data_IF_395884565302
#
_entry.id   IF_395884565302
#
_cell.length_a   1.000
_cell.length_b   1.000
_cell.length_c   1.000
_cell.angle_alpha   90.00
_cell.angle_beta   90.00
_cell.angle_gamma   90.00
#
_symmetry.space_group_name_H-M   'P 1'
#
loop_
_entity.id
_entity.type
_entity.pdbx_description
1 polymer ?
#
# COMPACT_ATOMS: atom_id res chain seq x y z
N UNK A 1 2.57 -20.23 -1.10
CA UNK A 1 3.10 -20.40 0.03
C UNK A 1 3.79 -21.85 0.64
N UNK A 2 2.67 -23.09 -0.32
CA UNK A 2 3.19 -24.18 0.00
C UNK A 2 4.64 -24.81 0.03
N UNK A 3 5.86 -24.14 -0.26
CA UNK A 3 7.49 -24.57 -0.23
C UNK A 3 7.96 -23.46 1.37
N UNK A 4 7.45 -22.43 1.49
CA UNK A 4 8.10 -21.70 2.45
C UNK A 4 7.47 -22.45 4.32
N UNK A 5 5.77 -23.13 4.02
CA UNK A 5 5.74 -23.96 5.32
C UNK A 5 6.58 -24.95 5.48
N UNK A 6 6.94 -25.48 4.45
CA UNK A 6 7.78 -26.88 4.83
C UNK A 6 8.90 -26.48 5.61
N UNK A 7 9.47 -24.76 5.68
CA UNK A 7 10.50 -24.61 6.36
C UNK A 7 10.33 -24.03 7.81
N UNK A 8 8.88 -23.31 8.06
CA UNK A 8 7.95 -23.00 9.11
C UNK A 8 7.53 -24.29 10.24
N UNK A 9 7.26 -25.02 9.70
CA UNK A 9 7.31 -26.74 10.42
C UNK A 9 7.95 -27.16 10.73
N UNK A 10 9.60 -26.87 10.55
CA UNK A 10 10.92 -27.26 10.96
C UNK A 10 11.55 -26.59 12.30
N UNK A 11 10.59 -25.53 12.63
CA UNK A 11 11.28 -24.31 13.74
C UNK A 11 10.40 -25.27 15.09
N UNK A 12 9.33 -26.22 15.30
CA UNK A 12 8.79 -26.65 16.15
C UNK A 12 9.18 -27.96 16.99
N UNK A 13 9.88 -28.35 16.79
CA UNK A 13 10.22 -29.72 17.09
C UNK A 13 11.30 -30.00 18.05
N UNK A 14 10.68 -30.15 19.65
CA UNK A 14 11.72 -30.31 20.43
C UNK A 14 12.12 -31.66 20.67
N UNK A 15 13.27 -32.03 20.30
CA UNK A 15 14.52 -33.17 21.14
C UNK A 15 15.88 -32.68 21.50
N UNK A 16 16.28 -33.16 22.41
CA UNK A 16 17.59 -33.28 23.15
C UNK A 16 18.91 -33.18 22.24
N UNK A 17 19.36 -32.58 22.73
CA UNK A 17 20.80 -32.52 23.71
C UNK A 17 21.56 -33.82 22.65
N UNK A 18 22.45 -33.77 21.71
CA UNK A 18 23.71 -34.60 21.75
C UNK A 18 24.71 -33.24 20.89
N UNK A 19 25.58 -32.95 21.66
CA UNK A 19 27.01 -32.25 20.85
C UNK A 19 27.46 -33.36 19.65
N UNK A 20 27.40 -32.18 18.65
CA UNK A 20 28.15 -33.37 17.49
C UNK A 20 28.52 -31.84 17.38
N UNK A 21 30.33 -32.09 17.50
CA UNK A 21 31.33 -31.39 16.72
C UNK A 21 31.16 -31.37 15.44
N UNK A 22 30.57 -30.00 14.69
CA UNK A 22 31.07 -29.65 13.22
C UNK A 22 32.33 -29.41 12.79
N UNK A 23 33.06 -29.98 12.26
CA UNK A 23 33.94 -29.20 11.31
C UNK A 23 33.60 -28.20 11.10
N UNK A 24 34.76 -26.87 11.21
CA UNK A 24 35.15 -25.71 10.37
C UNK A 24 35.30 -26.24 9.34
N UNK A 25 34.65 -25.75 8.28
CA UNK A 25 34.73 -25.55 6.75
C UNK A 25 34.99 -24.07 6.72
N UNK A 26 36.27 -23.97 6.94
CA UNK A 26 37.45 -22.91 6.59
C UNK A 26 36.78 -22.48 4.63
N UNK A 27 35.85 -22.15 4.96
CA UNK A 27 35.34 -21.64 3.01
C UNK A 27 36.53 -20.40 2.93
N UNK A 28 37.66 -20.73 2.37
CA UNK A 28 38.28 -19.65 1.40
C UNK A 28 38.34 -18.99 0.36
N UNK A 29 37.81 -17.58 0.30
CA UNK A 29 37.27 -16.85 -0.81
C UNK A 29 38.24 -17.46 -1.81
N UNK A 30 38.74 -18.34 -2.97
CA UNK A 30 39.10 -18.76 -3.51
C UNK A 30 39.18 -17.24 -4.72
N UNK A 31 39.97 -16.62 -4.61
CA UNK A 31 40.33 -15.82 -6.21
C UNK A 31 39.09 -14.79 -7.05
N UNK A 32 39.02 -13.66 -6.33
CA UNK A 32 38.55 -12.68 -6.85
C UNK A 32 39.63 -11.19 -7.21
N UNK A 33 40.64 -12.05 -7.55
CA UNK A 33 41.91 -11.07 -8.00
C UNK A 33 42.12 -10.29 -9.78
N UNK A 34 42.05 -11.57 -10.27
CA UNK A 34 41.98 -11.64 -11.88
C UNK A 34 40.96 -11.55 -12.92
N UNK A 35 39.60 -12.18 -12.34
CA UNK A 35 38.51 -12.36 -13.62
C UNK A 35 37.90 -11.02 -13.94
N UNK A 36 38.15 -10.09 -12.60
CA UNK A 36 36.99 -8.68 -12.54
C UNK A 36 36.24 -7.79 -13.67
N UNK A 37 37.42 -7.85 -14.04
CA UNK A 37 37.75 -6.47 -15.81
C UNK A 37 36.99 -7.54 -16.97
N UNK A 38 37.20 -8.76 -17.23
CA UNK A 38 35.84 -9.41 -18.53
C UNK A 38 34.66 -9.39 -17.77
N UNK A 39 33.92 -9.79 -16.12
CA UNK A 39 33.16 -10.12 -15.83
C UNK A 39 32.19 -8.67 -15.76
N UNK A 40 32.86 -7.54 -15.08
CA UNK A 40 32.59 -6.34 -15.27
C UNK A 40 31.78 -5.67 -16.21
N UNK A 41 32.73 -5.48 -17.45
CA UNK A 41 32.84 -5.63 -18.58
C UNK A 41 31.36 -6.28 -19.29
N UNK A 42 31.24 -7.69 -19.19
CA UNK A 42 29.85 -7.86 -19.96
C UNK A 42 28.52 -7.84 -18.87
N UNK A 43 29.00 -7.53 -17.67
CA UNK A 43 27.77 -7.10 -16.78
C UNK A 43 27.23 -5.95 -16.96
N UNK A 44 28.21 -4.56 -17.10
CA UNK A 44 28.03 -3.25 -18.20
C UNK A 44 27.53 -3.04 -19.40
N UNK A 45 27.55 -4.30 -20.16
CA UNK A 45 26.78 -4.39 -22.02
C UNK A 45 25.78 -5.00 -21.16
N UNK A 46 25.13 -5.47 -20.50
CA UNK A 46 23.57 -6.37 -19.93
C UNK A 46 23.09 -4.79 -19.05
N UNK A 47 23.99 -3.64 -18.43
CA UNK A 47 23.44 -2.72 -18.02
C UNK A 47 22.30 -1.64 -18.40
N UNK A 48 22.27 -1.57 -19.73
CA UNK A 48 20.79 -1.29 -20.29
C UNK A 48 19.50 -1.01 -19.57
N UNK A 49 19.30 -2.23 -18.58
CA UNK A 49 18.06 -1.80 -17.65
C UNK A 49 18.03 -1.08 -16.86
N UNK A 50 19.11 0.01 -16.25
CA UNK A 50 18.20 1.41 -15.98
C UNK A 50 18.25 2.49 -17.28
N UNK A 51 18.57 2.03 -18.07
CA UNK A 51 18.82 2.83 -19.46
C UNK A 51 19.15 4.76 -19.03
N UNK A 52 19.85 4.76 -18.40
CA UNK A 52 20.73 6.02 -17.80
C UNK A 52 21.86 6.29 -17.99
N UNK A 53 22.26 7.41 -18.74
CA UNK A 53 23.74 7.68 -19.08
C UNK A 53 24.17 9.07 -18.53
N UNK A 54 25.21 9.95 -18.39
CA UNK A 54 25.23 11.23 -18.14
C UNK A 54 24.81 12.01 -19.34
N UNK A 55 24.77 11.68 -20.50
CA UNK A 55 24.70 12.48 -21.80
C UNK A 55 23.05 12.78 -21.45
N UNK A 56 22.38 11.57 -21.41
CA UNK A 56 20.74 11.98 -21.05
C UNK A 56 20.16 12.94 -19.59
N UNK A 57 21.18 12.58 -18.57
CA UNK A 57 21.00 13.77 -17.30
C UNK A 57 21.21 15.28 -18.43
N UNK A 58 22.62 15.91 -18.65
CA UNK A 58 22.67 16.73 -19.78
C UNK A 58 21.49 17.40 -20.25
N UNK A 59 20.83 16.09 -21.10
CA UNK A 59 20.10 16.41 -22.27
C UNK A 59 19.04 17.04 -21.94
N UNK A 60 18.30 16.05 -20.87
CA UNK A 60 16.99 15.94 -20.75
C UNK A 60 16.80 16.51 -19.16
N UNK A 61 17.42 17.02 -18.57
CA UNK A 61 17.86 17.78 -17.13
C UNK A 61 17.20 17.15 -15.86
N UNK A 62 17.97 17.52 -14.94
CA UNK A 62 17.43 16.42 -13.67
C UNK A 62 16.15 16.08 -14.01
N UNK A 63 14.97 17.13 -13.59
CA UNK A 63 14.01 16.79 -13.24
C UNK A 63 13.44 15.67 -14.16
N UNK A 64 13.33 15.69 -15.52
CA UNK A 64 12.55 14.43 -15.77
C UNK A 64 13.32 13.21 -16.06
N UNK A 65 14.70 13.15 -15.61
CA UNK A 65 15.63 11.81 -15.17
C UNK A 65 15.04 11.15 -13.90
N UNK A 66 15.10 12.11 -12.69
CA UNK A 66 13.97 11.84 -11.51
C UNK A 66 12.78 11.36 -12.15
N UNK A 67 11.86 11.64 -12.60
CA UNK A 67 10.61 10.98 -12.91
C UNK A 67 10.96 10.07 -13.58
N UNK A 68 12.08 9.60 -14.63
CA UNK A 68 12.08 8.44 -15.30
C UNK A 68 12.83 7.45 -13.93
N UNK A 69 13.83 7.82 -13.53
CA UNK A 69 14.19 6.77 -12.19
C UNK A 69 13.27 6.00 -11.13
N UNK A 70 12.40 7.51 -10.98
CA UNK A 70 11.08 6.98 -9.88
C UNK A 70 10.25 5.84 -10.57
N UNK A 71 10.01 6.15 -11.49
CA UNK A 71 9.38 5.21 -12.31
C UNK A 71 9.51 3.52 -12.46
N UNK A 72 10.79 3.98 -12.44
CA UNK A 72 11.97 2.40 -12.58
C UNK A 72 11.75 1.49 -12.07
N UNK A 73 12.36 2.20 -10.86
CA UNK A 73 12.61 2.12 -9.65
C UNK A 73 11.48 1.01 -8.96
N UNK A 74 10.27 2.05 -9.38
CA UNK A 74 9.00 1.31 -8.67
C UNK A 74 8.74 0.01 -9.04
N UNK A 75 8.73 0.14 -10.82
CA UNK A 75 8.46 -0.75 -11.31
C UNK A 75 9.75 -2.50 -11.01
N UNK A 76 10.98 -2.05 -10.67
CA UNK A 76 11.77 -3.04 -10.15
C UNK A 76 10.84 -3.48 -8.60
N UNK A 77 10.67 -3.04 -7.98
CA UNK A 77 10.17 -3.01 -6.74
C UNK A 77 8.89 -4.23 -6.65
N UNK A 78 8.35 -3.94 -7.40
CA UNK A 78 6.79 -4.41 -7.52
C UNK A 78 7.25 -5.95 -8.63
N UNK A 79 8.32 -6.11 -9.31
CA UNK A 79 8.38 -6.78 -9.96
C UNK A 79 8.82 -7.99 -9.00
N UNK A 80 9.16 -8.02 -7.63
CA UNK A 80 9.53 -8.85 -6.95
C UNK A 80 8.60 -9.47 -6.25
N UNK A 81 8.57 -10.83 -6.38
CA UNK A 81 7.26 -11.53 -5.70
C UNK A 81 7.06 -11.67 -3.62
N UNK A 82 6.43 -11.35 -3.38
CA UNK A 82 6.22 -11.29 -2.28
C UNK A 82 6.63 -11.87 -0.86
N UNK A 83 6.47 -13.46 -1.65
CA UNK A 83 7.22 -14.56 -1.22
C UNK A 83 8.52 -14.51 -1.00
N UNK A 84 9.34 -13.61 -1.95
CA UNK A 84 10.97 -13.47 -1.65
C UNK A 84 10.99 -12.75 -0.55
N UNK A 85 10.11 -11.57 -0.33
CA UNK A 85 10.12 -11.10 1.15
C UNK A 85 10.27 -11.68 2.43
N UNK A 86 9.31 -11.92 2.39
CA UNK A 86 8.73 -13.90 3.67
C UNK A 86 10.01 -13.98 3.68
N UNK A 87 10.72 -14.96 2.58
CA UNK A 87 12.04 -15.81 2.42
C UNK A 87 12.81 -15.15 2.99
N UNK A 88 13.67 -14.08 2.71
CA UNK A 88 13.98 -12.91 4.16
C UNK A 88 13.48 -12.44 4.86
N UNK A 89 12.71 -12.44 5.59
CA UNK A 89 12.38 -11.75 6.46
C UNK A 89 12.28 -13.28 7.57
N UNK A 90 12.20 -14.53 6.94
CA UNK A 90 12.39 -16.13 8.09
C UNK A 90 13.69 -16.20 8.04
N UNK A 91 14.72 -15.01 7.40
CA UNK A 91 16.05 -15.49 7.29
C UNK A 91 17.11 -16.43 6.54
N UNK A 92 16.11 -16.93 5.65
CA UNK A 92 16.73 -17.51 4.02
C UNK A 92 17.07 -16.37 2.97
N UNK A 93 17.95 -16.57 2.34
CA UNK A 93 18.52 -15.55 1.06
C UNK A 93 17.50 -15.21 -0.23
N UNK A 94 17.17 -14.97 -0.75
CA UNK A 94 16.83 -14.56 -2.08
C UNK A 94 17.26 -14.34 -3.42
N UNK A 95 17.29 -14.66 -4.00
CA UNK A 95 18.00 -14.66 -5.46
C UNK A 95 17.73 -12.89 -6.32
N UNK A 96 15.77 -13.12 -6.14
CA UNK A 96 15.41 -11.98 -6.58
C UNK A 96 15.49 -10.48 -5.73
N UNK A 97 15.83 -10.87 -4.36
CA UNK A 97 16.09 -9.69 -3.83
C UNK A 97 17.53 -9.64 -3.84
N UNK A 98 18.61 -10.40 -4.15
CA UNK A 98 20.09 -9.77 -4.05
C UNK A 98 19.72 -9.44 -5.65
N UNK A 99 19.32 -9.93 -6.86
CA UNK A 99 19.39 -9.46 -7.96
C UNK A 99 18.90 -8.32 -7.91
N UNK A 100 17.71 -7.10 -7.28
CA UNK A 100 17.59 -6.20 -6.75
C UNK A 100 18.00 -5.47 -6.76
N UNK A 101 18.95 -5.50 -5.21
CA UNK A 101 19.52 -4.50 -4.46
C UNK A 101 21.44 -4.40 -6.07
N UNK A 102 21.12 -5.97 -6.19
CA UNK A 102 22.46 -5.24 -7.26
C UNK A 102 22.41 -4.58 -8.47
N UNK A 103 20.95 -4.25 -9.09
CA UNK A 103 20.57 -3.51 -10.03
C UNK A 103 20.96 -1.84 -9.34
N UNK A 104 20.82 -1.88 -8.20
CA UNK A 104 21.03 -0.46 -7.47
C UNK A 104 22.17 -0.22 -7.54
N UNK A 105 23.37 -1.59 -7.43
CA UNK A 105 25.16 -0.87 -7.00
C UNK A 105 25.69 -1.05 -8.57
N UNK A 106 25.04 -1.43 -9.35
CA UNK A 106 25.28 -1.08 -10.49
C UNK A 106 25.07 -0.09 -11.02
N UNK A 107 23.90 0.81 -11.04
CA UNK A 107 23.52 2.05 -11.02
C UNK A 107 24.84 3.30 -10.51
N UNK A 108 24.86 2.94 -9.22
CA UNK A 108 25.94 4.09 -8.67
C UNK A 108 27.66 3.44 -9.84
N UNK A 109 28.04 2.41 -9.61
CA UNK A 109 29.11 1.78 -10.20
C UNK A 109 29.14 2.89 -12.35
N UNK A 110 27.85 2.83 -12.88
CA UNK A 110 27.83 3.50 -13.99
C UNK A 110 27.73 5.12 -13.61
N UNK A 111 26.80 5.44 -13.20
CA UNK A 111 27.17 7.40 -12.84
C UNK A 111 28.14 7.11 -12.00
N UNK A 112 28.74 6.43 -11.39
CA UNK A 112 30.64 7.28 -10.92
C UNK A 112 31.38 7.24 -12.18
N UNK A 113 31.21 6.07 -13.37
CA UNK A 113 32.23 5.89 -14.31
C UNK A 113 32.17 7.03 -15.12
N UNK A 114 31.08 7.54 -14.94
CA UNK A 114 30.60 8.39 -16.40
C UNK A 114 30.82 9.75 -15.58
N UNK A 115 30.42 10.38 -14.52
CA UNK A 115 30.89 11.54 -13.91
C UNK A 115 32.18 11.41 -13.82
N UNK A 116 32.90 10.59 -12.97
CA UNK A 116 34.70 11.08 -13.01
C UNK A 116 35.38 11.23 -14.31
N UNK A 117 34.95 10.88 -15.92
CA UNK A 117 35.44 11.52 -16.61
C UNK A 117 34.66 13.06 -16.91
N UNK A 118 34.08 13.35 -16.41
CA UNK A 118 33.54 14.71 -16.23
C UNK A 118 33.09 15.28 -15.20
N UNK A 119 34.20 16.04 -14.21
CA UNK A 119 33.72 16.23 -12.58
C UNK A 119 33.14 17.67 -13.12
N UNK A 120 33.52 18.28 -13.86
CA UNK A 120 32.73 19.73 -14.15
C UNK A 120 30.63 19.48 -14.10
N UNK A 121 30.31 18.64 -13.92
CA UNK A 121 29.00 18.23 -13.90
C UNK A 121 28.70 16.98 -12.43
N UNK A 122 29.41 17.27 -11.64
CA UNK A 122 29.88 16.92 -10.28
C UNK A 122 28.59 16.76 -9.48
N UNK A 123 28.22 18.17 -9.97
CA UNK A 123 26.47 18.82 -9.31
C UNK A 123 25.32 18.25 -9.72
N UNK A 124 25.04 18.01 -10.95
CA UNK A 124 24.04 17.35 -11.10
C UNK A 124 23.63 16.20 -10.54
N UNK A 125 24.28 15.49 -9.61
CA UNK A 125 23.57 14.26 -9.00
C UNK A 125 22.96 14.84 -7.55
N UNK A 126 23.37 16.05 -7.35
CA UNK A 126 23.08 16.50 -6.24
C UNK A 126 21.84 17.64 -6.17
N UNK A 127 21.59 17.99 -7.55
CA UNK A 127 20.25 18.45 -8.23
C UNK A 127 19.34 17.34 -8.17
N UNK A 128 19.71 16.12 -8.95
CA UNK A 128 19.02 15.03 -9.01
C UNK A 128 18.64 14.12 -8.04
N UNK A 129 19.60 14.30 -6.56
CA UNK A 129 18.99 13.88 -5.21
C UNK A 129 17.67 14.49 -4.45
N UNK A 130 17.68 15.91 -4.77
CA UNK A 130 16.50 16.71 -4.44
C UNK A 130 15.48 16.76 -5.22
N UNK A 131 15.57 16.55 -6.47
CA UNK A 131 13.98 15.96 -7.49
C UNK A 131 13.84 15.07 -7.17
N UNK A 132 14.62 13.54 -6.75
CA UNK A 132 14.23 12.50 -6.43
C UNK A 132 13.41 12.66 -4.80
N UNK A 133 14.04 13.68 -3.82
CA UNK A 133 13.54 13.73 -2.55
C UNK A 133 11.81 14.62 -2.55
N UNK A 134 11.83 15.48 -3.45
CA UNK A 134 10.78 16.15 -3.51
C UNK A 134 9.50 15.43 -3.89
N UNK A 135 9.46 14.54 -5.04
CA UNK A 135 9.25 13.36 -5.32
C UNK A 135 8.66 12.12 -4.42
N UNK A 136 9.17 11.97 -3.26
CA UNK A 136 9.05 10.97 -2.24
C UNK A 136 9.72 9.56 -2.96
N UNK A 137 10.82 9.86 -3.53
CA UNK A 137 11.29 8.40 -4.55
C UNK A 137 11.16 7.49 -3.63
N UNK A 138 11.69 6.26 -3.90
CA UNK A 138 12.11 4.95 -2.64
C UNK A 138 13.34 5.19 -2.22
N UNK A 139 13.69 4.49 -0.78
CA UNK A 139 14.49 4.80 -0.62
C UNK A 139 15.99 4.44 -1.23
N UNK A 140 16.19 2.83 -2.16
CA UNK A 140 16.61 2.73 -2.93
C UNK A 140 17.47 3.18 -3.43
N UNK A 141 16.83 3.99 -4.63
CA UNK A 141 17.45 5.04 -5.42
C UNK A 141 17.92 6.40 -5.15
N UNK A 142 17.74 6.81 -3.68
CA UNK A 142 18.60 7.83 -2.95
C UNK A 142 19.11 7.32 -2.06
N UNK A 143 19.70 6.38 -1.72
CA UNK A 143 21.07 6.27 -1.37
C UNK A 143 21.82 5.56 -2.28
N UNK A 144 21.83 5.26 -3.93
CA UNK A 144 22.32 4.96 -4.72
C UNK A 144 22.60 6.34 -4.68
N UNK A 145 22.00 7.55 -5.34
CA UNK A 145 22.98 8.64 -5.81
C UNK A 145 23.62 9.37 -4.80
N UNK A 146 22.97 9.15 -3.54
CA UNK A 146 23.55 9.77 -2.43
C UNK A 146 25.22 8.96 -2.24
N UNK A 147 25.17 7.72 -2.58
CA UNK A 147 26.16 7.59 -2.48
C UNK A 147 27.27 7.23 -3.35
N UNK A 148 27.03 7.52 -4.52
CA UNK A 148 27.68 7.81 -5.64
C UNK A 148 27.85 9.22 -5.81
N UNK A 149 27.19 10.22 -4.75
CA UNK A 149 27.87 11.52 -5.02
C UNK A 149 29.14 11.78 -3.65
N UNK A 150 28.54 11.30 -2.73
CA UNK A 150 29.52 11.34 -1.84
C UNK A 150 30.90 10.25 -2.24
N UNK A 151 30.64 9.68 -3.02
CA UNK A 151 32.32 8.85 -2.84
C UNK A 151 32.98 9.58 -4.52
N UNK A 152 32.12 10.55 -5.10
CA UNK A 152 33.04 11.58 -6.02
C UNK A 152 33.36 12.08 -5.67
N UNK A 153 33.28 12.72 -4.42
CA UNK A 153 33.26 14.34 -4.08
C UNK A 153 34.82 13.65 -2.99
N UNK A 154 34.49 12.67 -2.64
CA UNK A 154 35.85 12.10 -1.68
C UNK A 154 37.31 12.07 -2.86
N UNK A 155 36.57 11.39 -3.90
CA UNK A 155 37.50 11.14 -4.83
C UNK A 155 38.13 12.27 -5.57
N UNK A 156 37.17 13.69 -5.76
CA UNK A 156 37.66 14.93 -6.31
C UNK A 156 39.28 15.18 -5.21
N UNK A 157 38.72 15.03 -3.91
CA UNK A 157 40.05 15.50 -2.84
C UNK A 157 40.76 14.39 -2.97
N UNK A 158 41.51 13.22 -3.65
CA UNK A 158 42.12 12.63 -3.77
C UNK A 158 42.60 12.19 -5.33
N UNK A 159 43.39 11.21 -5.20
CA UNK A 159 44.18 10.89 -6.51
C UNK A 159 42.49 10.27 -7.29
N UNK A 160 42.47 10.38 -8.53
CA UNK A 160 41.53 9.69 -9.13
C UNK A 160 41.68 8.56 -9.48
N UNK A 161 40.70 7.42 -8.80
CA UNK A 161 40.48 6.28 -9.34
C UNK A 161 39.61 5.48 -10.16
N UNK A 162 39.97 5.21 -10.74
CA UNK A 162 39.01 4.98 -12.25
C UNK A 162 37.72 3.94 -11.78
N UNK A 163 37.96 3.24 -10.72
CA UNK A 163 36.97 2.30 -9.89
C UNK A 163 36.72 2.86 -8.58
N UNK A 164 35.33 2.23 -8.06
CA UNK A 164 35.10 2.83 -6.72
C UNK A 164 35.56 1.33 -6.31
N UNK A 165 36.39 2.41 -4.78
CA UNK A 165 36.46 1.02 -3.80
C UNK A 165 35.99 -0.11 -3.75
N UNK A 166 36.55 -1.41 -3.15
CA UNK A 166 35.95 -2.18 -2.75
C UNK A 166 35.00 -2.17 -1.59
N UNK A 167 35.34 -1.56 -0.79
CA UNK A 167 35.32 -0.34 0.71
C UNK A 167 34.02 -0.45 0.66
N UNK A 168 33.88 0.86 -0.29
CA UNK A 168 32.52 1.48 -0.17
C UNK A 168 31.59 1.20 -1.14
N UNK A 169 31.76 0.20 -1.98
CA UNK A 169 30.40 -0.98 -2.79
C UNK A 169 30.18 -1.86 -1.72
N UNK A 170 30.72 -2.24 -0.52
CA UNK A 170 30.18 -2.74 0.37
C UNK A 170 29.46 -1.81 1.37
N UNK A 171 29.92 -0.89 1.77
CA UNK A 171 29.35 -0.03 2.41
C UNK A 171 27.97 0.77 1.54
N UNK A 172 27.90 0.70 0.39
CA UNK A 172 26.26 0.95 -0.58
C UNK A 172 25.28 -0.26 -0.46
N UNK A 173 25.94 -1.32 -0.20
CA UNK A 173 25.05 -2.62 0.25
C UNK A 173 24.74 -2.55 1.39
N UNK A 174 25.22 -2.09 2.24
CA UNK A 174 24.66 -2.42 4.28
C UNK A 174 23.64 -1.44 3.96
N UNK A 175 24.09 -0.37 3.15
CA UNK A 175 22.55 0.85 3.06
C UNK A 175 21.46 0.54 2.56
N UNK A 176 21.70 -0.24 1.40
CA UNK A 176 20.59 -0.96 0.46
C UNK A 176 19.46 -1.97 1.63
N UNK A 177 20.30 -2.77 2.16
CA UNK A 177 19.97 -3.53 3.38
C UNK A 177 19.39 -3.06 4.05
N UNK A 178 19.86 -1.72 4.79
CA UNK A 178 19.07 -1.12 5.81
C UNK A 178 17.72 -0.62 5.32
N UNK A 179 17.37 0.01 4.49
CA UNK A 179 16.35 0.56 3.97
C UNK A 179 15.46 -0.59 3.19
N UNK A 180 16.01 -1.66 2.79
CA UNK A 180 14.86 -2.87 2.93
C UNK A 180 14.63 -3.34 3.81
N UNK A 181 15.50 -3.62 5.08
CA UNK A 181 15.09 -3.87 6.49
C UNK A 181 14.43 -2.80 7.14
N UNK A 182 14.43 -1.78 7.05
CA UNK A 182 13.18 -0.49 7.77
C UNK A 182 12.28 -1.52 7.13
N UNK A 183 11.88 -0.60 5.35
CA UNK A 183 10.68 -0.49 4.74
C UNK A 183 9.70 -2.28 4.65
N UNK A 184 10.44 -3.65 4.57
CA UNK A 184 10.03 -4.50 4.80
C UNK A 184 9.98 -5.96 5.61
N UNK A 185 11.41 -5.71 5.29
CA UNK A 185 11.85 -7.24 6.33
C UNK A 185 12.19 -7.42 7.78
N UNK A 186 12.17 -5.82 8.13
CA UNK A 186 11.18 -5.93 9.97
C UNK A 186 9.94 -5.95 10.30
N UNK A 187 9.21 -5.57 9.54
CA UNK A 187 7.79 -5.71 9.75
C UNK A 187 7.31 -7.10 10.01
N UNK A 188 7.70 -8.01 8.03
CA UNK A 188 7.63 -9.09 8.02
C UNK A 188 7.90 -10.17 9.57
N UNK A 189 9.58 -9.61 9.73
CA UNK A 189 9.94 -10.75 11.06
C UNK A 189 9.37 -10.48 12.16
N UNK A 190 8.56 -9.21 12.50
CA UNK A 190 8.08 -9.41 13.67
C UNK A 190 6.91 -9.66 13.44
N UNK A 191 5.55 -9.98 12.52
CA UNK A 191 4.82 -11.06 12.07
C UNK A 191 5.14 -11.98 12.45
N UNK A 192 6.22 -12.81 11.50
CA UNK A 192 6.45 -14.37 12.11
C UNK A 192 6.56 -14.65 13.09
N UNK A 193 7.40 -13.94 14.33
CA UNK A 193 7.44 -13.90 15.01
C UNK A 193 6.12 -13.87 16.27
N UNK A 194 5.16 -13.62 15.79
CA UNK A 194 4.17 -13.69 16.63
C UNK A 194 3.46 -15.17 17.02
N UNK A 195 2.86 -15.14 18.36
CA UNK A 195 2.48 -16.16 18.97
C UNK A 195 1.29 -16.91 18.50
N UNK A 196 1.43 -17.34 17.15
CA UNK A 196 0.16 -17.42 16.55
C UNK A 196 0.46 -19.26 15.53
N UNK A 197 -1.02 -20.07 14.76
CA UNK A 197 -0.54 -21.31 14.17
C UNK A 197 0.06 -20.69 13.27
N UNK A 198 0.97 -22.12 12.98
CA UNK A 198 1.60 -21.27 10.94
C UNK A 198 0.00 -21.31 9.71
N UNK A 199 -0.87 -21.98 10.23
CA UNK A 199 -2.15 -21.47 9.52
C UNK A 199 -2.91 -19.72 9.63
N UNK A 200 -2.76 -19.99 10.68
CA UNK A 200 -2.97 -18.11 11.05
C UNK A 200 -1.96 -17.37 9.81
N UNK A 201 -1.00 -17.36 10.16
CA UNK A 201 0.54 -16.92 10.07
C UNK A 201 0.56 -17.14 8.54
N UNK A 202 0.30 -17.77 7.97
CA UNK A 202 0.23 -18.01 6.00
C UNK A 202 -1.12 -17.11 5.68
N UNK A 203 -2.38 -17.53 6.28
CA UNK A 203 -3.32 -16.55 5.83
C UNK A 203 -3.31 -14.84 5.91
N UNK A 204 -2.68 -14.46 6.96
CA UNK A 204 -2.37 -12.99 7.24
C UNK A 204 -0.94 -12.60 6.00
N UNK A 205 0.09 -13.83 5.86
CA UNK A 205 0.71 -13.45 4.80
C UNK A 205 -0.33 -13.49 3.36
N UNK A 206 -0.90 -14.17 3.36
CA UNK A 206 -1.69 -14.08 1.66
C UNK A 206 -2.83 -12.84 2.14
N UNK A 207 -3.59 -11.69 3.11
CA UNK A 207 -4.08 -11.23 2.95
C UNK A 207 -2.85 -9.67 2.79
N UNK A 208 -1.78 -9.83 3.14
CA UNK A 208 -0.59 -8.80 3.27
C UNK A 208 0.31 -9.22 2.11
N UNK A 209 0.24 -9.88 0.84
CA UNK A 209 0.23 -10.00 -0.56
C UNK A 209 -0.31 -9.22 -1.80
N UNK A 210 -2.00 -9.41 -1.09
CA UNK A 210 -2.85 -8.51 -1.95
C UNK A 210 -2.71 -6.97 -1.20
N UNK A 211 -2.29 -6.59 -0.20
CA UNK A 211 -1.89 -5.79 0.08
C UNK A 211 -0.81 -4.78 -0.30
N UNK A 212 0.29 -5.22 -0.18
CA UNK A 212 1.88 -5.44 -0.55
C UNK A 212 1.67 -5.00 -1.87
N UNK A 213 1.02 -5.66 -3.21
CA UNK A 213 0.76 -5.35 -4.05
C UNK A 213 -0.22 -4.13 -4.61
N UNK A 214 -1.03 -4.22 -3.49
CA UNK A 214 -1.68 -2.63 -4.09
C UNK A 214 -0.97 -1.03 -3.66
N UNK A 215 -0.47 -1.29 -2.48
CA UNK A 215 -0.08 -0.48 -2.14
C UNK A 215 1.52 0.10 -2.70
N UNK A 216 1.91 -0.61 -3.24
CA UNK A 216 3.53 -0.41 -3.79
C UNK A 216 3.45 0.09 -5.26
N UNK A 217 1.72 -0.28 -6.31
CA UNK A 217 1.63 -0.17 -7.62
C UNK A 217 0.74 1.31 -7.12
N UNK A 218 0.63 1.75 -6.56
CA UNK A 218 0.19 2.97 -6.52
C UNK A 218 1.49 4.33 -6.56
N UNK A 219 0.97 5.24 -7.71
CA UNK A 219 2.19 6.55 -7.13
C UNK A 219 2.54 6.96 -6.27
N UNK A 220 1.52 6.58 -4.85
CA UNK A 220 1.86 7.63 -3.68
C UNK A 220 2.19 7.00 -2.44
N UNK A 221 2.81 5.85 -2.82
CA UNK A 221 3.43 5.54 -1.50
C UNK A 221 4.45 5.84 -0.81
N UNK A 222 3.98 6.14 0.86
CA UNK A 222 5.06 7.29 1.19
C UNK A 222 6.01 5.60 1.81
N UNK A 223 7.44 6.36 1.10
CA UNK A 223 8.65 5.53 2.02
C UNK A 223 8.72 5.59 3.17
N UNK A 224 8.58 6.58 4.08
CA UNK A 224 9.10 6.88 4.99
C UNK A 224 8.48 5.69 6.11
N UNK A 225 7.34 4.90 5.74
CA UNK A 225 6.36 4.38 6.56
C UNK A 225 6.78 3.15 6.42
N UNK A 226 7.17 1.85 7.43
CA UNK A 226 7.29 0.81 7.32
C UNK A 226 5.77 0.10 6.79
N UNK A 227 6.01 -0.86 6.29
CA UNK A 227 4.85 -1.82 5.25
C UNK A 227 3.92 -2.05 6.94
N UNK A 228 2.78 -1.80 6.22
CA UNK A 228 2.14 -1.81 7.73
C UNK A 228 1.56 -3.65 7.38
N UNK A 229 1.89 -4.45 8.43
CA UNK A 229 1.42 -5.49 8.91
C UNK A 229 0.19 -5.82 9.25
N UNK A 230 -0.25 -4.92 9.64
CA UNK A 230 -1.46 -4.61 10.51
C UNK A 230 -3.02 -5.26 9.89
N UNK A 231 -3.38 -6.25 9.84
CA UNK A 231 -4.53 -6.73 9.23
C UNK A 231 -5.65 -7.04 10.22
N UNK A 232 -6.16 -5.99 11.10
CA UNK A 232 -7.28 -5.91 12.25
C UNK A 232 -8.12 -6.10 11.49
N UNK A 233 -8.84 -5.86 10.29
CA UNK A 233 -10.42 -6.77 9.80
C UNK A 233 -10.05 -8.19 10.16
N UNK A 234 -9.16 -9.20 9.71
CA UNK A 234 -9.32 -10.29 9.76
C UNK A 234 -8.88 -10.98 11.14
N UNK A 235 -8.68 -10.23 11.97
CA UNK A 235 -8.49 -10.07 13.50
C UNK A 235 -9.47 -10.61 14.23
N UNK A 236 -10.62 -9.70 13.77
CA UNK A 236 -11.73 -9.34 14.27
C UNK A 236 -13.33 -10.11 13.76
N UNK A 237 -12.96 -10.25 12.18
CA UNK A 237 -14.15 -10.68 11.73
C UNK A 237 -13.67 -12.39 12.18
N UNK A 238 -12.78 -13.11 12.50
CA UNK A 238 -12.28 -14.29 12.71
C UNK A 238 -12.43 -14.79 14.07
N UNK A 239 -12.66 -13.88 15.10
CA UNK A 239 -13.14 -13.99 16.44
C UNK A 239 -14.39 -14.56 16.80
N UNK A 240 -14.31 -15.62 17.74
CA UNK A 240 -15.76 -16.10 17.84
C UNK A 240 -16.58 -15.51 18.89
N UNK A 241 -16.26 -14.19 18.70
CA UNK A 241 -17.57 -12.84 18.76
C UNK A 241 -18.61 -13.22 18.14
N UNK A 242 -19.79 -13.00 18.64
CA UNK A 242 -20.95 -13.12 17.38
C UNK A 242 -20.69 -11.74 16.29
N UNK A 243 -21.29 -12.02 15.63
CA UNK A 243 -20.82 -10.86 14.34
C UNK A 243 -21.81 -9.61 14.68
N UNK A 244 -22.98 -9.24 15.24
CA UNK A 244 -23.85 -8.75 16.00
C UNK A 244 -22.99 -7.82 16.94
N UNK A 245 -21.97 -8.54 18.14
CA UNK A 245 -20.83 -7.41 18.82
C UNK A 245 -19.69 -6.94 18.33
N UNK A 246 -19.06 -7.50 16.87
CA UNK A 246 -18.73 -6.94 16.45
C UNK A 246 -19.17 -5.73 16.06
N UNK A 247 -20.15 -6.47 15.19
CA UNK A 247 -21.06 -4.73 14.30
C UNK A 247 -20.98 -3.86 15.30
N UNK A 248 -21.47 -4.05 16.67
CA UNK A 248 -21.78 -2.91 18.12
C UNK A 248 -20.27 -2.24 17.84
N UNK A 249 -19.06 -3.16 18.63
CA UNK A 249 -17.75 -1.93 18.71
C UNK A 249 -17.61 -1.35 17.18
N UNK A 250 -17.15 -1.90 16.33
CA UNK A 250 -16.96 -0.78 15.45
C UNK A 250 -17.94 0.41 15.19
N UNK A 251 -19.45 0.61 15.42
CA UNK A 251 -20.33 1.17 15.23
C UNK A 251 -20.41 1.78 16.51
N UNK A 252 -19.66 2.00 17.34
CA UNK A 252 -19.15 2.91 18.61
C UNK A 252 -18.03 3.45 18.17
N UNK A 253 -16.92 2.69 17.28
CA UNK A 253 -16.08 3.31 17.37
C UNK A 253 -16.28 4.53 16.19
N UNK A 254 -17.08 4.21 14.95
CA UNK A 254 -17.72 5.08 13.97
C UNK A 254 -18.33 6.06 14.62
N UNK A 255 -19.28 5.97 15.53
CA UNK A 255 -20.09 6.82 16.31
C UNK A 255 -18.87 8.20 17.12
N UNK A 256 -18.19 7.91 17.68
CA UNK A 256 -17.07 8.41 18.39
C UNK A 256 -16.50 9.04 17.45
N UNK A 257 -15.63 8.30 16.22
CA UNK A 257 -15.04 9.23 15.20
C UNK A 257 -15.89 10.20 14.77
N UNK A 258 -16.97 9.94 13.98
CA UNK A 258 -17.92 10.93 13.70
C UNK A 258 -18.51 12.06 14.85
N UNK A 259 -18.43 11.96 16.23
CA UNK A 259 -19.05 12.79 17.21
C UNK A 259 -17.43 14.02 17.30
N UNK A 260 -16.47 13.55 17.08
CA UNK A 260 -15.18 14.28 17.42
C UNK A 260 -15.05 15.19 16.02
N UNK A 261 -15.24 14.35 15.21
CA UNK A 261 -15.24 15.08 12.96
C UNK A 261 -16.30 15.67 12.38
N UNK A 262 -17.11 14.96 12.46
CA UNK A 262 -18.08 15.36 11.38
C UNK A 262 -18.70 16.62 11.19
N UNK A 263 -18.86 17.72 12.55
CA UNK A 263 -18.95 18.68 12.31
C UNK A 263 -17.90 19.65 11.48
N UNK A 264 -16.49 19.36 12.23
CA UNK A 264 -15.36 20.05 11.60
C UNK A 264 -14.86 19.87 10.03
N UNK A 265 -15.52 18.73 9.62
CA UNK A 265 -15.26 18.24 8.33
C UNK A 265 -16.29 19.01 7.36
N UNK A 266 -17.52 19.68 7.52
CA UNK A 266 -18.62 20.50 7.20
C UNK A 266 -18.89 21.70 7.73
N UNK A 267 -18.02 22.51 8.15
CA UNK A 267 -17.57 23.38 8.74
C UNK A 267 -17.56 24.65 7.83
N UNK A 268 -18.05 25.75 7.54
CA UNK A 268 -18.39 27.15 6.48
C UNK A 268 -17.20 28.08 6.82
N UNK A 269 -16.24 27.36 6.54
CA UNK A 269 -14.92 28.10 6.43
C UNK A 269 -14.99 28.39 4.92
N UNK A 270 -14.37 30.11 4.61
CA UNK A 270 -14.26 30.95 3.19
C UNK A 270 -13.21 30.18 2.52
N UNK A 271 -12.22 29.81 2.94
CA UNK A 271 -10.70 28.72 2.98
C UNK A 271 -10.76 27.62 3.68
N UNK A 272 -10.78 26.49 2.84
CA UNK A 272 -10.87 25.24 3.98
C UNK A 272 -9.76 25.11 5.10
N UNK A 273 -10.19 25.08 6.55
CA UNK A 273 -8.89 25.31 7.37
C UNK A 273 -8.26 24.08 7.13
N UNK A 274 -7.23 24.22 7.40
CA UNK A 274 -6.04 22.90 8.16
C UNK A 274 -6.58 21.36 8.88
N UNK A 275 -7.47 22.07 9.71
CA UNK A 275 -8.04 21.36 10.61
C UNK A 275 -9.83 20.56 9.84
N UNK A 276 -10.39 21.12 8.83
CA UNK A 276 -11.18 20.85 7.76
C UNK A 276 -10.91 19.66 7.20
N UNK A 277 -9.63 19.47 6.59
CA UNK A 277 -8.93 18.71 5.64
C UNK A 277 -8.75 17.57 6.50
N UNK A 278 -8.08 18.31 7.77
CA UNK A 278 -7.47 17.08 8.38
C UNK A 278 -8.91 15.88 9.19
N UNK A 279 -10.04 16.67 9.45
CA UNK A 279 -11.21 15.93 9.74
C UNK A 279 -11.53 15.12 8.45
N UNK A 280 -12.06 15.62 7.51
CA UNK A 280 -12.17 15.17 5.96
C UNK A 280 -11.08 13.74 5.79
N UNK A 281 -10.09 13.88 6.33
CA UNK A 281 -8.78 12.78 5.65
C UNK A 281 -9.05 11.61 6.74
N UNK A 282 -9.17 11.68 8.49
CA UNK A 282 -9.25 11.05 9.10
C UNK A 282 -10.45 10.13 9.18
N UNK A 283 -12.09 10.65 8.49
CA UNK A 283 -13.01 9.59 8.14
C UNK A 283 -13.04 8.86 6.91
N UNK A 284 -12.46 9.76 6.09
CA UNK A 284 -11.76 8.64 4.83
C UNK A 284 -10.97 7.72 4.95
N UNK A 285 -9.74 8.67 5.49
CA UNK A 285 -9.22 6.97 5.72
C UNK A 285 -9.67 5.81 6.90
N UNK A 286 -10.17 6.03 7.68
CA UNK A 286 -11.29 4.59 8.78
C UNK A 286 -12.05 4.21 7.59
N UNK A 287 -12.62 4.75 6.47
CA UNK A 287 -13.37 3.81 5.88
C UNK A 287 -12.64 3.22 4.80
N UNK A 288 -11.66 3.84 3.80
CA UNK A 288 -10.78 2.91 3.09
C UNK A 288 -10.45 2.22 3.75
N UNK A 289 -9.75 2.09 5.27
CA UNK A 289 -8.51 1.31 5.89
C UNK A 289 -9.87 -0.16 6.14
N UNK A 290 -10.85 -0.07 6.29
CA UNK A 290 -11.68 -0.84 6.43
C UNK A 290 -12.31 -1.56 5.40
N UNK A 291 -12.76 -0.48 4.16
CA UNK A 291 -12.84 -1.32 2.92
C UNK A 291 -11.68 -2.09 2.09
N UNK A 292 -10.76 -1.90 2.51
CA UNK A 292 -8.88 -2.29 2.21
C UNK A 292 -9.14 -3.70 2.73
N UNK A 293 -9.36 -3.55 4.07
CA UNK A 293 -9.30 -4.96 4.92
C UNK A 293 -10.38 -5.83 4.43
N UNK A 294 -11.29 -5.97 3.89
CA UNK A 294 -12.49 -6.65 3.39
C UNK A 294 -12.50 -7.17 2.27
N UNK A 295 -11.57 -6.18 1.46
CA UNK A 295 -11.08 -6.37 0.38
C UNK A 295 -9.91 -7.47 0.13
N UNK A 296 -9.23 -7.10 0.59
CA UNK A 296 -7.47 -7.69 0.39
C UNK A 296 -8.05 -9.58 1.39
N UNK A 297 -9.09 -9.83 2.64
CA UNK A 297 -9.33 -11.22 3.03
C UNK A 297 -10.22 -11.42 1.99
N UNK A 298 -10.57 -10.80 1.16
CA UNK A 298 -11.60 -11.91 0.04
C UNK A 298 -11.26 -11.91 -1.23
N UNK A 299 -9.68 -11.41 -1.77
CA UNK A 299 -9.36 -11.14 -2.60
C UNK A 299 -8.27 -12.39 -2.35
N UNK A 300 -7.91 -12.93 -1.05
CA UNK A 300 -6.45 -13.85 -0.44
C UNK A 300 -7.54 -14.69 -0.25
N UNK A 301 -8.79 -15.50 -0.55
CA UNK A 301 -9.16 -16.17 -0.74
C UNK A 301 -9.72 -17.35 0.91
N UNK A 302 -9.71 -16.05 1.83
CA UNK A 302 -9.46 -16.71 3.11
C UNK A 302 -11.22 -16.77 3.63
N UNK A 303 -11.79 -17.91 3.82
CA UNK A 303 -13.28 -18.42 3.73
C UNK A 303 -14.10 -17.33 5.16
N UNK A 304 -13.98 -16.17 4.71
CA UNK A 304 -14.84 -14.89 5.47
C UNK A 304 -16.05 -14.11 5.12
N UNK A 305 -16.47 -14.78 3.47
CA UNK A 305 -17.88 -14.62 2.65
C UNK A 305 -18.66 -14.46 3.68
N UNK A 306 -19.36 -15.44 4.24
CA UNK A 306 -20.52 -15.53 5.44
C UNK A 306 -20.27 -14.60 6.59
N UNK A 307 -19.05 -14.23 7.24
CA UNK A 307 -18.80 -13.79 8.35
C UNK A 307 -19.33 -11.95 7.73
N UNK A 308 -18.51 -11.86 6.79
CA UNK A 308 -18.69 -10.22 5.70
C UNK A 308 -20.50 -10.07 5.10
N UNK A 309 -21.03 -10.79 4.99
CA UNK A 309 -22.69 -11.15 4.72
C UNK A 309 -23.21 -10.54 5.74
N UNK A 310 -23.47 -11.36 7.01
CA UNK A 310 -23.72 -11.40 8.15
C UNK A 310 -23.52 -10.14 8.62
N UNK A 311 -21.95 -9.59 8.70
CA UNK A 311 -21.71 -8.45 9.51
C UNK A 311 -22.45 -7.06 8.46
N UNK A 312 -22.09 -6.90 6.95
CA UNK A 312 -23.08 -6.24 6.27
C UNK A 312 -24.51 -5.69 6.93
N UNK A 313 -25.12 -7.17 6.87
CA UNK A 313 -26.93 -7.17 7.37
C UNK A 313 -26.71 -6.32 8.87
N UNK A 314 -25.86 -6.97 9.71
CA UNK A 314 -25.30 -6.46 11.23
C UNK A 314 -25.92 -4.48 10.84
N UNK A 315 -24.79 -4.51 9.92
CA UNK A 315 -24.54 -2.55 10.43
C UNK A 315 -25.62 -2.15 9.34
N UNK A 316 -26.34 -2.54 8.65
CA UNK A 316 -27.34 -2.05 7.72
C UNK A 316 -28.94 -2.21 9.13
N UNK A 317 -29.02 -2.70 9.66
CA UNK A 317 -29.70 -2.85 11.18
C UNK A 317 -29.38 -1.93 12.17
N UNK A 318 -28.50 -1.47 12.19
CA UNK A 318 -27.79 -0.59 13.11
C UNK A 318 -27.51 0.51 12.58
N UNK A 319 -28.32 1.06 11.52
CA UNK A 319 -28.21 1.99 10.50
C UNK A 319 -26.60 2.71 10.38
N UNK A 320 -25.53 2.35 10.40
CA UNK A 320 -24.16 2.44 10.16
C UNK A 320 -23.74 2.07 8.88
N UNK A 321 -24.67 3.17 7.88
CA UNK A 321 -24.25 2.97 6.27
C UNK A 321 -22.91 3.75 5.84
N UNK A 322 -22.31 4.31 6.42
CA UNK A 322 -20.72 4.14 6.88
C UNK A 322 -20.05 2.95 7.09
N UNK A 323 -20.15 2.17 7.57
CA UNK A 323 -19.06 1.25 7.81
C UNK A 323 -19.92 -0.01 6.76
N UNK A 324 -21.14 -0.02 6.32
CA UNK A 324 -22.10 -0.94 5.87
C UNK A 324 -21.51 -0.54 3.53
N UNK A 325 -21.69 0.37 3.25
CA UNK A 325 -20.93 1.11 2.33
C UNK A 325 -19.16 0.88 2.41
N UNK A 326 -18.19 1.02 3.31
CA UNK A 326 -17.06 0.45 2.98
C UNK A 326 -17.06 -1.28 2.95
N UNK A 327 -17.68 -1.97 3.38
CA UNK A 327 -17.98 -3.68 2.83
C UNK A 327 -18.35 -4.06 1.52
N UNK A 328 -19.20 -3.06 1.20
CA UNK A 328 -19.59 -3.38 -0.13
C UNK A 328 -18.77 -2.87 -1.15
N UNK A 329 -18.00 -1.27 -0.86
CA UNK A 329 -16.95 -0.95 -1.82
C UNK A 329 -16.09 -2.15 -2.38
N UNK A 330 -15.61 -2.47 -0.64
CA UNK A 330 -14.69 -4.06 -0.47
C UNK A 330 -14.67 -5.24 -1.15
N UNK A 331 -16.18 -5.56 -1.27
CA UNK A 331 -16.31 -6.47 -2.14
C UNK A 331 -16.20 -6.34 -3.52
N UNK A 332 -16.74 -5.34 -3.48
CA UNK A 332 -16.97 -4.70 -5.36
C UNK A 332 -15.53 -4.82 -6.08
N UNK A 333 -14.23 -4.22 -5.14
CA UNK A 333 -13.03 -4.63 -5.54
C UNK A 333 -12.34 -5.59 -5.36
N UNK A 334 -13.39 -6.64 -5.15
CA UNK A 334 -12.59 -8.09 -5.67
C UNK A 334 -13.57 -8.80 -7.17
N UNK A 335 -13.09 -8.92 -8.14
CA UNK A 335 -13.38 -9.44 -9.72
C UNK A 335 -13.83 -10.55 -9.08
N UNK A 336 -14.90 -11.17 -9.97
CA UNK A 336 -15.64 -12.33 -10.05
C UNK A 336 -16.38 -13.32 -8.88
N UNK A 337 -16.58 -11.70 -7.45
CA UNK A 337 -16.92 -12.48 -6.34
C UNK A 337 -18.67 -12.38 -6.35
N UNK A 338 -19.89 -13.07 -6.20
CA UNK A 338 -20.82 -12.76 -5.88
C UNK A 338 -21.05 -13.41 -4.25
N UNK A 339 -21.62 -12.08 -3.93
CA UNK A 339 -21.73 -12.24 -2.22
C UNK A 339 -23.31 -12.03 -2.13
N UNK A 340 -23.76 -11.96 -0.76
CA UNK A 340 -25.10 -11.62 -0.57
C UNK A 340 -25.05 -10.03 -0.44
N UNK A 341 -23.70 -9.30 0.41
CA UNK A 341 -23.47 -8.02 0.76
C UNK A 341 -23.67 -7.46 -1.02
N UNK A 342 -23.09 -7.83 -2.06
CA UNK A 342 -23.16 -7.39 -2.97
C UNK A 342 -24.72 -7.33 -3.73
N UNK A 343 -24.94 -8.56 -4.02
CA UNK A 343 -26.36 -8.73 -4.08
C UNK A 343 -27.31 -7.47 -3.85
N UNK A 344 -27.45 -7.11 -2.32
CA UNK A 344 -28.19 -6.04 -1.40
C UNK A 344 -27.62 -5.19 -1.50
N UNK A 345 -26.45 -4.75 -1.54
CA UNK A 345 -26.03 -3.64 -1.31
C UNK A 345 -25.00 -2.86 -1.31
N UNK A 346 -24.45 -3.08 -3.32
CA UNK A 346 -23.92 -3.10 -4.22
C UNK A 346 -24.07 -1.69 -4.72
N UNK A 347 -25.51 -1.37 -4.86
CA UNK A 347 -26.23 -0.34 -5.68
C UNK A 347 -26.31 0.75 -4.63
N UNK A 348 -25.61 0.78 -3.12
CA UNK A 348 -25.52 1.67 -2.27
C UNK A 348 -23.92 2.42 -3.01
N UNK A 349 -22.89 2.14 -2.91
CA UNK A 349 -22.22 2.26 -3.45
C UNK A 349 -21.29 2.82 -4.87
N UNK A 350 -22.74 2.78 -5.70
CA UNK A 350 -22.17 3.04 -7.33
C UNK A 350 -22.72 5.05 -7.44
N UNK A 351 -21.27 5.49 -8.23
CA UNK A 351 -21.11 6.36 -8.29
C UNK A 351 -22.12 7.31 -9.09
N UNK A 352 -22.97 6.84 -9.44
CA UNK A 352 -24.27 6.89 -11.27
C UNK A 352 -24.54 7.94 -10.53
N UNK A 353 -24.97 9.34 -10.52
CA UNK A 353 -25.94 10.33 -10.45
C UNK A 353 -25.34 10.88 -9.53
N UNK A 354 -24.14 10.88 -8.83
CA UNK A 354 -23.61 11.06 -7.10
C UNK A 354 -23.85 10.21 -6.39
N UNK A 355 -23.77 8.91 -6.44
CA UNK A 355 -24.63 7.92 -5.83
C UNK A 355 -26.25 8.33 -5.23
N UNK A 356 -26.66 8.61 -7.09
CA UNK A 356 -28.37 8.55 -7.00
C UNK A 356 -29.15 7.55 -5.95
N UNK A 357 -28.79 6.06 -6.30
CA UNK A 357 -29.33 5.79 -5.52
C UNK A 357 -28.84 5.16 -3.81
N UNK A 358 -28.53 5.76 -3.45
CA UNK A 358 -28.13 5.85 -1.88
C UNK A 358 -29.07 6.59 -1.31
N UNK A 359 -29.14 7.80 -1.94
CA UNK A 359 -29.33 8.92 -1.92
C UNK A 359 -31.25 8.90 -1.90
N UNK A 360 -31.34 8.19 -2.84
CA UNK A 360 -33.09 7.91 -2.45
C UNK A 360 -33.64 6.88 -1.76
N UNK A 361 -32.95 5.56 -1.77
CA UNK A 361 -33.18 4.24 -0.46
C UNK A 361 -32.80 4.77 0.60
N UNK A 362 -31.68 5.53 1.03
CA UNK A 362 -31.56 5.80 2.58
C UNK A 362 -31.83 6.93 3.01
N UNK A 363 -32.59 7.25 3.90
CA UNK A 363 -33.41 8.49 4.48
C UNK A 363 -32.33 9.27 5.28
N UNK A 364 -31.90 10.44 4.77
CA UNK A 364 -31.04 11.10 5.85
C UNK A 364 -31.70 11.80 7.07
N UNK A 365 -33.05 11.96 7.52
CA UNK A 365 -34.17 12.41 8.00
C UNK A 365 -33.70 11.70 9.49
N UNK A 366 -32.93 10.03 9.18
CA UNK A 366 -33.41 9.46 10.11
C UNK A 366 -32.16 9.14 11.22
N UNK A 367 -31.88 9.07 12.22
CA UNK A 367 -30.49 8.97 12.75
C UNK A 367 -29.60 8.13 12.68
N UNK A 368 -28.37 8.06 12.03
CA UNK A 368 -27.72 7.16 11.38
C UNK A 368 -26.21 8.07 11.52
N UNK A 369 -25.49 6.34 11.13
CA UNK A 369 -23.81 7.06 10.27
C UNK A 369 -23.46 7.08 9.03
N UNK A 370 -24.08 8.57 7.97
CA UNK A 370 -23.94 7.92 6.92
C UNK A 370 -22.87 8.04 5.87
N UNK A 371 -22.99 7.24 4.64
CA UNK A 371 -21.55 7.37 4.01
C UNK A 371 -22.01 8.97 3.51
N UNK A 372 -20.19 9.38 3.20
CA UNK A 372 -19.77 10.68 3.35
C UNK A 372 -19.41 11.01 2.14
N UNK A 373 -19.25 10.30 1.08
CA UNK A 373 -19.07 10.92 -0.43
C UNK A 373 -20.02 11.44 -1.06
N UNK A 374 -21.53 11.21 -0.79
CA UNK A 374 -22.63 12.53 -1.58
C UNK A 374 -22.46 13.63 -0.92
N UNK A 375 -22.28 13.77 0.47
CA UNK A 375 -22.00 15.10 1.56
C UNK A 375 -20.78 15.64 1.14
N UNK A 376 -19.73 14.96 0.61
CA UNK A 376 -18.79 15.55 0.52
C UNK A 376 -18.97 15.69 -0.81
N UNK A 377 -19.33 15.41 -2.23
CA UNK A 377 -19.79 16.06 -3.51
C UNK A 377 -20.10 17.25 -3.73
N UNK A 378 -21.34 17.22 -2.71
CA UNK A 378 -22.11 18.43 -2.74
C UNK A 378 -21.74 19.85 -2.17
N UNK A 379 -20.80 19.71 -1.10
CA UNK A 379 -20.30 20.49 -0.54
C UNK A 379 -19.16 21.10 -0.91
N UNK A 380 -18.73 20.75 -1.69
CA UNK A 380 -17.24 21.03 -2.76
C UNK A 380 -17.60 22.08 -3.48
N UNK A 381 -19.29 21.72 -3.78
CA UNK A 381 -20.44 22.59 -5.11
C UNK A 381 -21.04 23.61 -4.27
N UNK A 382 -20.82 23.69 -3.15
CA UNK A 382 -21.63 24.82 -2.50
C UNK A 382 -23.04 24.30 -1.76
N UNK A 383 -23.50 23.61 -2.05
CA UNK A 383 -24.67 22.78 -1.80
C UNK A 383 -24.28 21.92 -0.41
N UNK A 384 -25.33 22.94 0.82
CA UNK A 384 -24.67 22.31 2.21
C UNK A 384 -25.93 21.77 2.50
N UNK A 385 -26.99 21.53 1.91
CA UNK A 385 -27.85 20.62 2.43
C UNK A 385 -27.79 19.57 2.92
N UNK A 386 -27.48 18.62 2.08
CA UNK A 386 -26.88 16.98 2.06
C UNK A 386 -26.13 16.87 3.67
N UNK A 387 -25.15 17.88 3.88
CA UNK A 387 -23.94 17.97 4.70
C UNK A 387 -24.64 17.97 6.08
N UNK A 388 -25.47 19.06 5.66
CA UNK A 388 -26.15 19.40 7.16
C UNK A 388 -26.67 18.08 7.54
N UNK A 389 -27.57 17.46 6.75
CA UNK A 389 -28.46 16.70 7.51
C UNK A 389 -27.82 15.08 7.57
N UNK A 390 -26.55 14.81 7.29
CA UNK A 390 -25.75 13.91 7.76
C UNK A 390 -25.21 14.48 8.98
N UNK A 391 -24.67 15.90 9.28
CA UNK A 391 -24.57 16.25 10.63
C UNK A 391 -25.41 16.07 11.88
N UNK A 392 -26.39 16.61 11.32
CA UNK A 392 -27.78 16.41 11.62
C UNK A 392 -28.34 14.87 12.61
N UNK A 393 -28.41 13.90 11.55
CA UNK A 393 -28.59 12.62 11.49
C UNK A 393 -27.59 12.04 12.32
N UNK A 394 -26.51 12.34 12.56
CA UNK A 394 -24.93 11.50 13.63
C UNK A 394 -25.13 11.79 14.37
N UNK A 395 -25.71 13.44 15.13
CA UNK A 395 -26.11 14.06 16.33
C UNK A 395 -26.76 13.53 17.34
N UNK A 396 -27.49 13.07 16.47
CA UNK A 396 -28.89 12.52 17.11
C UNK A 396 -29.07 10.80 17.01
N UNK A 397 -27.46 10.45 16.35
CA UNK A 397 -27.64 9.11 16.46
C UNK A 397 -27.61 8.46 17.73
N UNK A 398 -28.25 7.54 18.10
CA UNK A 398 -28.23 6.19 19.83
C UNK A 398 -28.21 5.50 19.35
N UNK A 399 -26.76 4.64 20.34
CA UNK A 399 -26.41 3.07 19.54
C UNK A 399 -27.48 2.22 20.56
N UNK A 400 -28.87 2.14 19.67
CA UNK A 400 -29.66 1.13 20.08
C UNK A 400 -29.33 0.05 19.73
N UNK A 401 -30.10 -1.14 20.28
CA UNK A 401 -30.06 -2.45 19.82
C UNK A 401 -30.49 -2.53 18.42
N UNK A 402 -30.41 -3.62 17.69
CA UNK A 402 -31.29 -3.86 16.07
C UNK A 402 -32.22 -3.12 16.25
N UNK A 403 -32.67 -2.56 14.73
CA UNK A 403 -33.62 -2.09 14.68
C UNK A 403 -34.37 -3.05 13.49
N UNK A 404 -35.28 -3.31 13.30
CA UNK A 404 -35.93 -3.40 11.63
C UNK A 404 -35.56 -2.28 10.85
N UNK A 405 -34.61 -2.42 10.02
CA UNK A 405 -34.21 -1.67 8.70
C UNK A 405 -35.85 -1.84 7.85
N UNK A 406 -35.66 -0.33 7.54
CA UNK A 406 -36.68 0.17 6.28
C UNK A 406 -36.64 -0.76 5.56
N UNK A 407 -37.61 -1.97 5.11
CA UNK A 407 -37.80 -3.06 4.31
C UNK A 407 -37.32 -2.60 2.85
N UNK A 408 -36.34 -3.16 2.35
CA UNK A 408 -35.50 -2.78 1.13
C UNK A 408 -36.16 -3.44 0.11
N UNK A 409 -37.65 -3.49 -0.59
CA UNK A 409 -37.44 -3.93 -1.39
C UNK A 409 -36.89 -3.86 -2.88
N UNK A 410 -35.94 -5.35 -3.00
CA UNK A 410 -34.57 -4.99 -3.58
C UNK A 410 -35.50 -5.86 -5.08
N UNK A 411 -35.43 -5.29 -6.36
CA UNK A 411 -35.95 -4.87 -7.36
C UNK A 411 -34.77 -5.89 -8.33
N UNK A 412 -35.22 -7.82 -8.88
CA UNK A 412 -33.91 -8.40 -9.52
C UNK A 412 -34.00 -7.80 -10.72
N UNK A 413 -34.20 -7.20 -11.00
CA UNK A 413 -33.47 -6.01 -12.24
C UNK A 413 -32.19 -5.29 -11.96
N UNK A 414 -32.55 -4.64 -10.83
CA UNK A 414 -31.26 -3.65 -10.62
C UNK A 414 -30.03 -5.05 -10.34
N UNK A 415 -30.33 -6.21 -9.86
CA UNK A 415 -29.25 -6.92 -9.91
C UNK A 415 -28.30 -7.31 -10.79
N UNK A 416 -29.03 -7.22 -11.98
CA UNK A 416 -28.37 -7.66 -13.53
C UNK A 416 -27.01 -6.52 -14.41
N UNK A 417 -27.64 -5.27 -13.72
CA UNK A 417 -26.97 -4.51 -13.92
C UNK A 417 -25.21 -4.27 -13.12
N UNK A 418 -25.43 -4.22 -11.83
CA UNK A 418 -24.42 -4.85 -11.25
C UNK A 418 -23.48 -5.86 -11.32
N UNK A 419 -23.74 -6.64 -11.81
CA UNK A 419 -22.98 -8.34 -12.14
C UNK A 419 -22.33 -7.70 -13.54
N UNK A 420 -23.24 -7.13 -14.84
CA UNK A 420 -22.72 -7.10 -15.94
C UNK A 420 -21.49 -6.01 -16.09
N UNK A 421 -21.87 -5.31 -15.25
CA UNK A 421 -20.86 -3.95 -15.34
C UNK A 421 -19.19 -4.63 -14.63
N UNK A 422 -19.26 -5.54 -14.20
CA UNK A 422 -17.80 -5.91 -13.05
C UNK A 422 -17.32 -7.18 -14.56
N UNK A 423 -18.27 -7.76 -15.06
CA UNK A 423 -17.95 -8.64 -16.12
C UNK A 423 -16.95 -7.84 -17.28
N UNK A 424 -17.34 -6.73 -17.57
CA UNK A 424 -17.03 -6.31 -18.75
C UNK A 424 -15.91 -5.46 -18.94
N UNK A 425 -15.15 -5.03 -18.33
CA UNK A 425 -13.88 -4.04 -17.80
C UNK A 425 -12.70 -4.49 -17.58
N UNK A 426 -12.35 -5.44 -18.01
CA UNK A 426 -11.16 -5.49 -18.27
C UNK A 426 -10.37 -5.37 -19.62
N UNK A 427 -9.84 -4.13 -19.95
CA UNK A 427 -8.59 -3.86 -20.79
C UNK A 427 -8.23 -2.39 -20.55
N UNK A 428 -7.17 -1.86 -20.06
CA UNK A 428 -6.37 -0.68 -19.44
C UNK A 428 -6.90 -0.68 -18.29
N UNK A 429 -5.82 0.01 -17.10
CA UNK A 429 -5.37 0.42 -15.69
C UNK A 429 -6.53 0.58 -15.36
N UNK A 430 -7.02 0.83 -13.56
CA UNK A 430 -7.63 2.08 -12.37
C UNK A 430 -8.68 1.83 -13.13
N UNK A 431 -9.48 1.18 -12.23
CA UNK A 431 -10.75 1.84 -11.72
C UNK A 431 -11.47 2.90 -12.14
N UNK A 432 -12.59 3.45 -12.48
CA UNK A 432 -12.92 5.16 -12.07
C UNK A 432 -13.66 5.57 -11.02
N UNK A 433 -13.99 4.55 -10.19
CA UNK A 433 -14.03 4.87 -8.80
C UNK A 433 -12.94 5.29 -7.92
N UNK A 434 -11.51 5.10 -8.71
CA UNK A 434 -10.25 5.55 -7.98
C UNK A 434 -9.72 6.85 -8.71
N UNK A 435 -10.17 6.80 -9.95
CA UNK A 435 -9.99 8.68 -10.97
C UNK A 435 -11.21 9.41 -9.97
N UNK A 436 -12.07 9.09 -10.09
CA UNK A 436 -13.23 10.63 -9.59
C UNK A 436 -13.23 10.62 -8.35
N UNK A 437 -12.64 10.15 -7.37
CA UNK A 437 -12.31 10.56 -6.01
C UNK A 437 -10.88 10.88 -6.25
N UNK A 438 -9.72 10.55 -6.88
CA UNK A 438 -8.76 11.44 -7.02
C UNK A 438 -8.70 12.80 -7.83
N UNK A 439 -10.16 12.70 -8.43
CA UNK A 439 -10.39 14.15 -9.09
C UNK A 439 -11.20 15.30 -8.46
N UNK A 440 -11.73 14.42 -7.58
CA UNK A 440 -12.73 15.55 -6.54
C UNK A 440 -11.75 15.73 -6.18
N UNK A 441 -10.55 14.84 -5.23
CA UNK A 441 -9.45 15.05 -4.31
C UNK A 441 -8.41 15.57 -4.84
N UNK A 442 -8.11 15.90 -6.11
CA UNK A 442 -7.17 16.91 -7.05
C UNK A 442 -8.19 18.49 -7.49
N UNK A 443 -9.28 18.50 -7.59
CA UNK A 443 -10.18 19.48 -7.46
C UNK A 443 -10.70 20.18 -6.37
N UNK A 444 -10.47 19.62 -5.10
CA UNK A 444 -10.35 20.05 -3.60
C UNK A 444 -9.37 20.69 -3.05
N UNK A 445 -8.20 20.40 -3.32
CA UNK A 445 -6.97 20.22 -2.78
C UNK A 445 -5.65 21.29 -3.75
N UNK A 446 -6.31 21.97 -4.43
CA UNK A 446 -5.58 22.94 -5.76
C UNK A 446 -4.44 22.80 -6.31
N UNK A 447 -3.81 21.14 -6.16
CA UNK A 447 -3.12 20.45 -7.01
C UNK A 447 -2.85 20.47 -8.14
N UNK A 448 -2.18 21.17 -9.14
CA UNK A 448 -2.85 21.25 -10.44
C UNK A 448 -1.15 19.66 -10.85
#
# INVERSE_FOLDING_TARGET
MKMVCKQITNVGGQKNSKTYYAKETKFQPRGFANSGSSMIKKYLQNSEHWGLGLTQILDEGPAAVATKLFRRSRDKFTSIPFEDFVRKASGNDSDCIRSFLWKYSLLSVKLYSDLLKAPKHCDILLQLKTELEEMQSDPFILVTIEHTWQNLLIQQRRQPRAFIPPKAMKGLSQKLDKSLDRVIINPLQQLLKRPATARHILEELEVLKHRFCDYYKNSDVDWNLAFDTNIWFLDHIRCEQQISTLAEAITKEDHALFSGYITLAFSKNENQSREQRQAQSLLNRRWNDFSNGVKYCMAAGIDVALQVDLLAEAFYRRRNYYSLTAIAQGVINVSGLATDTLRKFGNLVNPEGCYKYYRQHISVRTCALHFLSPAIFYWARGDTRWAQNVVSASASYTLTGPRPGPEMKFSPLDLMYAVRENGSSHQHGTTPCQFLFVEAFLVCFGLR
#
